data_IF_869688264302
#
_entry.id   IF_869688264302
#
_cell.length_a   1.000
_cell.length_b   1.000
_cell.length_c   1.000
_cell.angle_alpha   90.00
_cell.angle_beta   90.00
_cell.angle_gamma   90.00
#
_symmetry.space_group_name_H-M   'P 1'
#
loop_
_entity.id
_entity.type
_entity.pdbx_description
1 polymer ?
#
# COMPACT_ATOMS: atom_id res chain seq x y z
N UNK A 1 -1.07 11.07 8.89
CA UNK A 1 -0.89 10.79 7.62
C UNK A 1 0.11 11.16 7.10
N UNK A 2 1.32 10.39 6.30
CA UNK A 2 2.39 11.19 5.84
C UNK A 2 2.05 10.56 4.34
N UNK A 3 1.56 11.07 3.59
CA UNK A 3 1.62 10.84 2.22
C UNK A 3 3.19 10.79 1.56
N UNK A 4 4.06 10.05 0.86
CA UNK A 4 5.30 10.43 0.29
C UNK A 4 4.74 10.46 -1.19
N UNK A 5 5.18 11.12 -1.92
CA UNK A 5 4.92 10.81 -3.64
C UNK A 5 6.35 11.05 -4.24
N UNK A 6 6.55 10.39 -4.47
CA UNK A 6 8.10 9.91 -4.87
C UNK A 6 7.84 9.79 -6.68
N UNK A 7 8.00 10.64 -7.46
CA UNK A 7 8.33 10.75 -8.81
C UNK A 7 9.39 10.00 -9.07
N UNK A 8 8.56 8.44 -9.93
CA UNK A 8 10.14 7.44 -10.25
C UNK A 8 9.61 7.34 -11.50
N UNK A 9 10.81 7.84 -12.69
CA UNK A 9 10.65 7.33 -14.23
C UNK A 9 9.40 7.49 -14.97
N UNK A 10 8.48 9.32 -14.46
CA UNK A 10 7.92 9.85 -15.67
C UNK A 10 6.17 8.90 -15.22
N UNK A 11 6.20 7.68 -14.14
CA UNK A 11 5.15 7.19 -14.03
C UNK A 11 4.84 8.01 -12.59
N UNK A 12 3.45 8.34 -12.08
CA UNK A 12 2.94 8.30 -11.35
C UNK A 12 2.89 7.39 -10.08
N UNK A 13 4.14 6.69 -9.58
CA UNK A 13 4.24 5.90 -8.67
C UNK A 13 3.70 6.46 -7.19
N UNK A 14 2.83 6.09 -6.12
CA UNK A 14 2.38 6.74 -5.16
C UNK A 14 2.85 5.82 -4.12
N UNK A 15 4.00 6.45 -3.47
CA UNK A 15 3.80 5.26 -1.79
C UNK A 15 2.96 5.45 -0.97
N UNK A 16 2.01 4.19 -0.51
CA UNK A 16 1.65 4.77 0.78
C UNK A 16 2.32 3.85 1.50
N UNK A 17 2.79 4.18 3.33
CA UNK A 17 2.95 3.68 4.16
C UNK A 17 2.14 4.10 4.96
N UNK A 18 1.27 3.23 5.81
CA UNK A 18 0.53 3.77 6.38
C UNK A 18 0.14 3.06 8.20
N UNK A 19 0.03 3.67 8.94
CA UNK A 19 0.17 3.09 10.68
C UNK A 19 -1.57 2.86 10.59
N UNK A 20 -1.41 1.83 11.28
CA UNK A 20 -3.12 0.63 11.64
C UNK A 20 -3.82 1.67 11.43
N UNK A 21 -4.66 0.71 11.41
CA UNK A 21 -6.62 0.89 11.43
C UNK A 21 -7.17 1.55 10.16
N UNK A 22 -7.66 0.37 9.27
CA UNK A 22 -7.92 0.27 7.96
C UNK A 22 -7.90 1.45 7.11
N UNK A 23 -6.70 0.72 5.94
CA UNK A 23 -6.60 1.35 5.18
C UNK A 23 -7.65 1.72 3.36
N UNK A 24 -7.66 2.49 3.27
CA UNK A 24 -8.36 3.15 2.07
C UNK A 24 -7.33 3.85 0.80
N UNK A 25 -7.16 2.49 0.00
CA UNK A 25 -5.78 3.15 -0.85
C UNK A 25 -6.90 4.13 -2.08
N UNK A 26 -7.07 5.58 -1.83
CA UNK A 26 -7.46 6.40 -2.66
C UNK A 26 -7.20 7.10 -3.70
N UNK A 27 -7.24 6.99 -4.58
CA UNK A 27 -6.34 7.76 -6.06
C UNK A 27 -6.76 9.00 -5.49
N UNK A 28 -6.07 10.09 -4.62
CA UNK A 28 -6.44 11.32 -4.31
C UNK A 28 -5.12 12.43 -5.14
N UNK A 29 -5.62 12.45 -6.51
CA UNK A 29 -5.48 14.06 -7.09
C UNK A 29 -5.86 14.12 -7.74
N UNK A 30 -7.27 15.76 -7.24
CA UNK A 30 -8.44 16.17 -7.70
C UNK A 30 -8.58 16.87 -9.32
N UNK A 31 -8.01 16.24 -9.99
CA UNK A 31 -7.41 16.97 -11.28
C UNK A 31 -8.03 16.42 -12.92
N UNK A 32 -8.74 14.77 -12.56
CA UNK A 32 -8.81 14.28 -14.06
C UNK A 32 -9.52 13.01 -13.67
N UNK A 33 -10.78 13.08 -13.75
CA UNK A 33 -12.04 12.53 -13.36
C UNK A 33 -12.25 10.94 -14.47
N UNK A 34 -11.47 11.22 -15.38
CA UNK A 34 -11.66 9.82 -16.11
C UNK A 34 -10.34 8.81 -16.21
N UNK A 35 -11.06 7.84 -15.56
CA UNK A 35 -10.83 6.46 -15.90
C UNK A 35 -9.24 5.97 -15.21
N UNK A 36 -8.98 6.63 -14.21
CA UNK A 36 -7.15 5.90 -14.27
C UNK A 36 -7.92 5.23 -12.93
N UNK A 37 -6.85 3.70 -12.95
CA UNK A 37 -7.47 2.20 -12.46
C UNK A 37 -6.07 1.72 -11.59
N UNK A 38 -6.09 1.75 -10.65
CA UNK A 38 -4.90 1.16 -9.61
C UNK A 38 -4.18 -0.41 -10.20
N UNK A 39 -3.15 -0.13 -10.51
CA UNK A 39 -2.10 -1.46 -10.59
C UNK A 39 -0.93 -1.55 -9.71
N UNK A 40 -1.41 -2.22 -8.86
CA UNK A 40 -0.26 -2.63 -7.76
C UNK A 40 0.96 -3.42 -8.23
N UNK A 41 1.84 -2.70 -7.99
CA UNK A 41 3.63 -3.18 -8.45
C UNK A 41 4.21 -3.82 -7.23
N UNK A 42 4.10 -3.52 -6.21
CA UNK A 42 4.68 -4.00 -5.02
C UNK A 42 3.67 -4.12 -3.62
N UNK A 43 3.31 -5.18 -3.34
CA UNK A 43 2.79 -5.05 -1.36
C UNK A 43 3.73 -6.07 -0.30
N UNK A 44 3.79 -5.56 0.80
CA UNK A 44 4.40 -6.07 1.52
C UNK A 44 3.81 -6.14 2.69
N UNK A 45 3.82 -7.34 4.04
CA UNK A 45 3.12 -6.97 5.31
C UNK A 45 3.95 -7.18 5.74
N UNK A 46 4.44 -6.11 7.05
CA UNK A 46 5.25 -6.73 8.13
C UNK A 46 6.26 -5.74 8.79
N UNK A 47 7.24 -5.67 8.62
CA UNK A 47 8.50 -4.93 9.22
C UNK A 47 9.82 -4.59 8.58
N UNK A 48 10.08 -3.74 8.24
CA UNK A 48 11.48 -3.41 6.56
C UNK A 48 12.32 -2.19 7.79
N UNK A 49 11.92 -1.66 8.57
CA UNK A 49 12.72 -0.45 9.08
C UNK A 49 12.10 0.34 11.25
N UNK A 50 13.23 0.82 11.29
CA UNK A 50 12.83 0.61 12.73
C UNK A 50 11.55 1.65 12.89
N UNK A 51 11.87 2.87 12.32
CA UNK A 51 11.08 4.09 11.67
C UNK A 51 9.83 4.01 11.39
N UNK A 52 9.24 3.47 10.37
CA UNK A 52 7.90 3.52 10.36
C UNK A 52 7.45 2.70 10.86
N UNK A 53 5.94 3.58 11.16
CA UNK A 53 5.05 3.62 12.37
C UNK A 53 5.29 2.64 13.39
N UNK A 54 6.40 3.73 13.90
CA UNK A 54 6.79 3.62 15.68
C UNK A 54 6.71 3.99 16.74
N UNK A 55 5.98 5.29 16.23
CA UNK A 55 5.67 5.99 17.29
C UNK A 55 4.30 5.36 18.57
N UNK A 56 4.78 5.99 20.06
CA UNK A 56 4.04 4.64 21.10
C UNK A 56 4.16 3.25 20.98
N UNK A 57 5.24 2.87 20.30
CA UNK A 57 5.54 1.69 20.05
C UNK A 57 6.36 0.98 21.13
N UNK A 58 6.28 -0.15 22.20
CA UNK A 58 7.62 -0.45 22.70
C UNK A 58 9.37 -0.91 21.98
N UNK A 59 10.40 -0.82 22.13
CA UNK A 59 11.35 -1.02 21.49
C UNK A 59 11.67 -2.31 21.04
N UNK A 60 11.20 -3.38 21.65
CA UNK A 60 11.11 -5.09 21.38
C UNK A 60 10.35 -5.47 20.49
N UNK A 61 9.01 -4.69 20.02
CA UNK A 61 8.40 -4.62 18.64
C UNK A 61 8.69 -3.86 17.57
N UNK A 62 9.84 -3.27 17.29
CA UNK A 62 10.33 -2.58 16.20
C UNK A 62 11.77 -2.94 16.07
N UNK A 63 12.27 -4.15 17.00
CA UNK A 63 13.73 -4.55 16.82
C UNK A 63 13.80 -5.29 15.16
N UNK A 64 12.88 -6.35 15.27
CA UNK A 64 12.77 -7.06 13.97
C UNK A 64 12.44 -6.24 12.28
N UNK A 65 13.79 -5.73 11.74
CA UNK A 65 13.09 -5.07 10.65
C UNK A 65 13.73 -6.22 9.29
N UNK A 66 13.68 -7.48 9.34
CA UNK A 66 13.79 -8.58 8.51
C UNK A 66 12.63 -9.45 8.59
N UNK A 67 11.68 -8.72 8.89
CA UNK A 67 10.17 -9.30 8.86
C UNK A 67 9.17 -9.05 7.58
N UNK A 68 9.04 -9.86 6.11
CA UNK A 68 8.15 -9.21 5.90
C UNK A 68 7.73 -10.29 4.91
N UNK A 69 6.51 -10.53 4.62
CA UNK A 69 5.81 -11.55 3.74
C UNK A 69 5.13 -10.45 2.36
N UNK A 70 4.92 -11.14 1.28
CA UNK A 70 4.29 -10.46 -0.09
C UNK A 70 2.61 -10.94 0.40
N UNK A 71 1.95 -9.60 0.12
CA UNK A 71 1.16 -9.40 0.26
C UNK A 71 -0.27 -8.93 -0.90
N UNK A 72 0.22 -10.06 -2.01
CA UNK A 72 -0.37 -10.31 -3.32
C UNK A 72 -2.23 -10.04 -2.85
N UNK A 73 -3.24 -10.48 -1.98
CA UNK A 73 -4.52 -10.32 -1.91
C UNK A 73 -4.44 -8.52 -2.00
N UNK A 74 -3.27 -7.76 -1.90
CA UNK A 74 -3.54 -6.16 -1.82
C UNK A 74 -3.43 -5.79 -3.75
N UNK A 75 -3.24 -6.90 -4.40
CA UNK A 75 -3.46 -6.92 -6.38
C UNK A 75 -4.83 -7.03 -6.51
N UNK A 76 -4.90 -7.91 -6.26
CA UNK A 76 -6.51 -8.83 -6.10
C UNK A 76 -7.61 -7.93 -5.89
N UNK A 77 -7.36 -7.33 -4.68
CA UNK A 77 -8.58 -6.40 -4.04
C UNK A 77 -8.67 -5.12 -4.92
N UNK A 78 -7.18 -4.39 -5.47
CA UNK A 78 -7.42 -3.02 -6.13
C UNK A 78 -6.84 -2.94 -7.57
N UNK A 79 -6.56 -4.06 -8.03
CA UNK A 79 -6.28 -3.82 -9.16
C UNK A 79 -7.23 -3.65 -10.08
N UNK A 80 -7.40 -2.48 -11.36
CA UNK A 80 -8.62 -2.80 -12.07
C UNK A 80 -9.54 -1.57 -11.51
N UNK A 81 -9.35 -1.10 -9.95
CA UNK A 81 -10.45 0.00 -9.89
C UNK A 81 -9.44 0.99 -8.97
N UNK A 82 -10.97 1.69 -9.21
CA UNK A 82 -10.57 3.59 -8.76
C UNK A 82 -10.22 3.81 -7.45
N UNK A 83 -10.37 2.49 -6.51
CA UNK A 83 -10.50 3.08 -5.01
C UNK A 83 -10.39 1.20 -4.61
N UNK A 84 -9.76 1.47 -3.71
CA UNK A 84 -9.93 -0.59 -2.64
C UNK A 84 -9.58 0.33 -0.94
N UNK A 85 -10.09 -0.67 -0.18
CA UNK A 85 -10.33 -0.93 0.85
C UNK A 85 -9.34 -2.17 1.29
N UNK A 86 -8.20 -2.24 2.04
CA UNK A 86 -7.56 -3.59 2.37
C UNK A 86 -7.05 -3.13 4.19
N UNK A 87 -7.31 -4.42 4.91
CA UNK A 87 -7.10 -4.39 6.44
C UNK A 87 -5.58 -4.79 6.55
N UNK A 88 -4.38 -4.20 6.97
CA UNK A 88 -3.03 -4.50 7.31
C UNK A 88 -3.55 -5.19 8.71
N UNK A 89 -4.11 -6.58 8.66
CA UNK A 89 -3.88 -7.38 10.24
C UNK A 89 -3.66 -8.97 9.75
N UNK A 90 -3.07 -9.67 10.63
CA UNK A 90 -2.74 -11.07 10.29
C UNK A 90 -3.65 -12.07 9.99
N UNK A 91 -4.96 -11.33 9.48
CA UNK A 91 -5.84 -12.11 9.17
C UNK A 91 -6.30 -12.14 7.97
N UNK A 92 -5.69 -10.87 7.49
CA UNK A 92 -5.58 -10.91 5.65
C UNK A 92 -4.26 -11.67 5.58
N UNK A 93 -3.16 -11.26 5.76
CA UNK A 93 -1.52 -11.40 5.16
C UNK A 93 -1.36 -13.07 6.47
N UNK A 94 -1.64 -13.10 7.22
CA UNK A 94 -0.95 -14.09 8.35
C UNK A 94 0.37 -13.33 9.18
N UNK A 95 0.67 -14.02 9.80
CA UNK A 95 1.52 -13.46 10.63
C UNK A 95 3.14 -13.52 10.59
N UNK A 96 3.67 -12.85 9.55
CA UNK A 96 5.36 -13.05 9.45
C UNK A 96 6.58 -13.47 10.81
N UNK A 97 5.85 -12.74 11.28
CA UNK A 97 6.62 -12.85 12.72
C UNK A 97 6.04 -11.88 13.96
N UNK A 98 6.04 -13.10 14.91
CA UNK A 98 5.24 -12.80 16.46
C UNK A 98 5.80 -12.05 17.14
N UNK A 99 5.02 -11.15 17.91
CA UNK A 99 5.76 -10.31 18.34
C UNK A 99 6.40 -8.87 17.84
N UNK A 100 6.65 -9.13 16.73
CA UNK A 100 6.77 -7.56 16.08
C UNK A 100 5.55 -6.62 15.25
N UNK A 101 5.77 -5.44 15.72
CA UNK A 101 4.16 -4.98 15.33
C UNK A 101 4.82 -4.46 13.37
N UNK A 102 3.36 -5.01 12.62
CA UNK A 102 3.86 -4.59 11.01
C UNK A 102 3.09 -3.37 11.02
N UNK A 103 3.48 -3.04 9.44
CA UNK A 103 2.60 -2.63 8.61
C UNK A 103 2.55 -3.15 7.41
N UNK A 104 1.63 -2.29 6.53
CA UNK A 104 1.51 -2.47 4.92
C UNK A 104 1.87 -1.67 4.64
N UNK A 105 2.99 -2.17 3.61
CA UNK A 105 3.64 -0.65 2.73
C UNK A 105 3.49 -1.45 1.10
N UNK A 106 3.09 -0.65 0.17
CA UNK A 106 2.24 -0.68 -0.54
C UNK A 106 2.86 0.06 -1.57
N UNK A 107 3.47 -0.20 -3.19
CA UNK A 107 3.60 0.66 -4.21
C UNK A 107 2.67 0.37 -5.30
N UNK A 108 2.56 1.14 -6.18
CA UNK A 108 0.90 1.19 -6.97
C UNK A 108 1.25 2.28 -8.24
N UNK A 109 0.78 2.59 -9.43
CA UNK A 109 0.62 3.00 -10.12
C UNK A 109 -1.09 3.17 -10.69
N UNK A 110 -0.88 4.47 -10.95
CA UNK A 110 -2.51 4.46 -11.94
C UNK A 110 -2.19 4.91 -13.39
N UNK A 111 -3.22 3.89 -13.92
CA UNK A 111 -2.64 3.75 -15.96
C UNK A 111 -4.60 4.39 -16.16
N UNK A 112 -4.51 5.04 -17.09
CA UNK A 112 -5.65 5.48 -17.70
C UNK A 112 -5.99 4.30 -18.56
N UNK A 113 -7.40 3.02 -18.89
CA UNK A 113 -7.64 2.96 -20.08
C UNK A 113 -8.14 4.24 -21.09
N UNK A 114 -7.51 4.17 -22.39
CA UNK A 114 -8.62 5.37 -23.20
C UNK A 114 -9.26 4.32 -23.90
N UNK A 115 -10.56 4.32 -23.41
CA UNK A 115 -11.50 3.58 -24.28
C UNK A 115 -12.16 4.35 -25.53
N UNK A 116 -11.17 3.68 -26.82
CA UNK A 116 -11.61 4.17 -28.03
C UNK A 116 -13.25 3.21 -27.97
N UNK A 117 -13.86 3.95 -28.26
CA UNK A 117 -15.55 3.42 -28.32
C UNK A 117 -15.66 4.12 -29.81
N UNK A 118 -14.67 2.96 -30.92
CA UNK A 118 -15.80 2.79 -32.24
C UNK A 118 -17.06 2.72 -32.40
N UNK A 119 -17.83 3.48 -32.41
CA UNK A 119 -19.24 3.46 -32.92
C UNK A 119 -19.08 4.56 -34.56
#
# INVERSE_FOLDING_TARGET
MTISESKGNGLNVMFYRLKKDFYLIIVSNLINFLLNTIYVTSATYGRTDKKTCSARRPADQLKNTECFTYAEEVGERCNGKQWCKVKASNYVFGDPCYGTYKYLEVEYICYGEFRLSLH
#
